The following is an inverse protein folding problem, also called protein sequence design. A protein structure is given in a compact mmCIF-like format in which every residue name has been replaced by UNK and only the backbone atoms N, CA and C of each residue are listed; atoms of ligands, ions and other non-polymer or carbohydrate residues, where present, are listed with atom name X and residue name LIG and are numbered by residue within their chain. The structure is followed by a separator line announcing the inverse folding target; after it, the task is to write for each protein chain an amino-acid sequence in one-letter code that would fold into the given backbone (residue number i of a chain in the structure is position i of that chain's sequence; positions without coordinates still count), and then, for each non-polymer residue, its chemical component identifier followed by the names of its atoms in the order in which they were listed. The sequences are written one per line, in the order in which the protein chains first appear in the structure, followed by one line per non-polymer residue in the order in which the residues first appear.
data_IF_397062884086
#
_entry.id   IF_397062884086
#
_cell.length_a   1.000
_cell.length_b   1.000
_cell.length_c   1.000
_cell.angle_alpha   90.00
_cell.angle_beta   90.00
_cell.angle_gamma   90.00
#
_symmetry.space_group_name_H-M   'P 1'
#
loop_
_entity.id
_entity.type
_entity.pdbx_description
1 polymer ?
#
# COMPACT_ATOMS: atom_id res chain seq x y z
N UNK A 1 18.99 -9.41 8.55
CA UNK A 1 17.53 -8.63 8.68
C UNK A 1 16.97 -9.21 7.40
N UNK A 2 15.42 -8.92 7.28
CA UNK A 2 15.00 -10.17 6.03
C UNK A 2 14.94 -8.60 4.86
N UNK A 3 15.15 -8.97 3.75
CA UNK A 3 15.68 -7.94 2.72
C UNK A 3 14.37 -7.03 2.22
N UNK A 4 13.16 -7.95 2.68
CA UNK A 4 11.93 -6.79 2.36
C UNK A 4 11.80 -5.90 3.42
N UNK A 5 11.94 -5.86 4.84
CA UNK A 5 12.04 -5.16 5.27
C UNK A 5 13.23 -4.36 5.59
N UNK A 6 14.02 -4.05 4.87
CA UNK A 6 15.10 -3.31 4.58
C UNK A 6 14.56 -2.36 3.70
N UNK A 7 14.22 -2.82 2.24
CA UNK A 7 13.81 -2.47 1.67
C UNK A 7 12.37 -1.44 1.94
N UNK A 8 11.50 -1.85 3.05
CA UNK A 8 10.29 -1.48 3.38
C UNK A 8 10.73 0.08 3.89
N UNK A 9 11.67 -0.25 5.06
CA UNK A 9 12.14 1.02 6.12
C UNK A 9 13.36 1.84 5.42
N UNK A 10 14.01 1.21 4.69
CA UNK A 10 15.34 2.47 4.49
C UNK A 10 15.59 2.47 2.62
N UNK A 11 14.79 1.37 1.87
CA UNK A 11 14.92 1.29 0.49
C UNK A 11 16.36 0.25 0.12
N UNK A 12 16.70 0.37 -1.13
CA UNK A 12 17.61 -0.19 -1.57
C UNK A 12 18.99 0.49 -1.62
N UNK A 13 19.94 0.14 -0.43
CA UNK A 13 21.16 0.47 -0.23
C UNK A 13 21.27 -0.15 1.31
N UNK A 14 22.92 -0.43 1.54
CA UNK A 14 23.27 -0.61 2.80
C UNK A 14 24.34 0.72 3.09
N UNK A 15 23.72 1.74 3.65
CA UNK A 15 24.65 2.44 4.36
C UNK A 15 23.60 3.81 4.89
N UNK A 16 24.24 3.73 6.30
CA UNK A 16 23.27 5.26 6.84
C UNK A 16 23.86 6.65 6.33
N UNK A 17 22.49 6.79 5.93
CA UNK A 17 22.46 8.38 4.84
C UNK A 17 22.13 7.86 3.81
N UNK A 18 21.35 6.73 3.31
CA UNK A 18 20.77 6.51 2.11
C UNK A 18 19.34 7.74 1.98
N UNK A 19 19.61 8.55 1.11
CA UNK A 19 18.62 9.49 1.15
C UNK A 19 17.28 8.91 0.54
N UNK A 20 16.25 9.44 1.39
CA UNK A 20 14.99 9.04 1.89
C UNK A 20 14.42 9.13 0.30
N UNK A 21 14.33 8.16 -0.30
CA UNK A 21 13.74 8.00 -1.37
C UNK A 21 11.93 7.47 -1.23
N UNK A 22 11.08 7.76 -2.01
CA UNK A 22 10.25 7.24 -2.18
C UNK A 22 9.69 5.94 -2.77
N UNK A 23 8.89 4.82 -2.23
CA UNK A 23 8.75 3.52 -2.54
C UNK A 23 7.64 4.06 -3.23
N UNK A 24 7.61 3.24 -4.51
CA UNK A 24 6.66 2.95 -5.52
C UNK A 24 6.12 1.29 -5.35
N UNK A 25 4.93 0.90 -4.66
CA UNK A 25 4.59 -0.45 -4.86
C UNK A 25 3.52 -0.29 -6.07
N UNK A 26 3.66 -0.82 -6.36
CA UNK A 26 2.92 -1.36 -8.28
C UNK A 26 1.98 -2.88 -7.73
N UNK A 27 0.13 -1.89 -8.49
CA UNK A 27 -0.75 -2.77 -7.80
C UNK A 27 -0.47 -4.15 -9.49
N UNK A 28 -0.57 -5.21 -8.69
CA UNK A 28 -1.46 -6.50 -9.69
C UNK A 28 -2.53 -7.42 -9.68
N UNK A 29 -3.52 -6.33 -10.00
CA UNK A 29 -4.39 -7.67 -9.78
C UNK A 29 -5.14 -9.00 -10.66
N UNK A 30 -4.77 -9.89 -9.70
CA UNK A 30 -4.90 -11.18 -10.45
C UNK A 30 -7.03 -11.67 -10.02
N UNK A 31 -7.33 -10.65 -10.78
CA UNK A 31 -8.87 -11.05 -10.81
C UNK A 31 -9.49 -11.49 -12.20
N UNK A 32 -10.23 -12.39 -12.12
CA UNK A 32 -11.00 -12.32 -14.33
C UNK A 32 -10.61 -11.02 -15.08
N UNK A 33 -11.68 -9.88 -14.12
CA UNK A 33 -11.67 -9.15 -14.85
C UNK A 33 -10.30 -8.38 -15.72
N UNK A 34 -8.89 -8.69 -15.31
CA UNK A 34 -8.19 -7.47 -15.13
C UNK A 34 -7.25 -8.16 -16.75
N UNK A 35 -7.24 -9.62 -16.98
CA UNK A 35 -6.47 -9.94 -18.13
C UNK A 35 -7.73 -10.55 -19.12
N UNK A 36 -9.15 -9.93 -19.40
CA UNK A 36 -9.71 -10.40 -20.45
C UNK A 36 -8.99 -10.32 -21.32
N UNK A 37 -9.00 -11.85 -21.65
CA UNK A 37 -8.77 -12.67 -23.45
C UNK A 37 -9.55 -13.84 -23.14
N UNK A 38 -11.31 -13.98 -21.72
CA UNK A 38 -11.90 -15.31 -22.42
C UNK A 38 -11.63 -16.38 -21.02
N UNK A 39 -11.02 -16.25 -20.12
CA UNK A 39 -10.39 -17.61 -19.53
C UNK A 39 -10.60 -17.07 -18.46
N UNK A 40 -11.18 -18.17 -17.29
CA UNK A 40 -11.83 -18.39 -15.89
C UNK A 40 -10.30 -17.73 -15.19
N UNK A 41 -9.51 -17.97 -15.94
CA UNK A 41 -8.07 -17.71 -14.81
C UNK A 41 -7.28 -16.98 -15.58
N UNK A 42 -6.05 -16.18 -14.69
CA UNK A 42 -5.08 -14.77 -15.54
C UNK A 42 -4.22 -15.97 -16.19
N UNK A 43 -3.86 -15.20 -16.77
CA UNK A 43 -3.04 -15.62 -17.82
C UNK A 43 -0.94 -15.50 -17.48
N UNK A 44 -1.08 -16.70 -16.65
CA UNK A 44 0.26 -16.60 -16.03
C UNK A 44 1.39 -16.22 -16.29
N UNK A 45 1.66 -15.77 -17.62
CA UNK A 45 2.51 -15.45 -18.74
C UNK A 45 2.26 -13.64 -19.26
N UNK A 46 1.13 -13.24 -18.64
CA UNK A 46 0.83 -11.58 -19.02
C UNK A 46 0.68 -11.20 -17.71
N UNK A 47 1.31 -11.87 -16.46
CA UNK A 47 1.48 -11.56 -15.15
C UNK A 47 2.51 -11.53 -14.76
N UNK A 48 3.53 -12.03 -15.43
CA UNK A 48 4.73 -12.14 -15.32
C UNK A 48 5.55 -11.27 -16.07
N UNK A 49 4.66 -11.28 -17.31
CA UNK A 49 5.48 -9.87 -18.11
C UNK A 49 4.81 -8.48 -17.74
N UNK A 50 3.83 -8.40 -17.01
CA UNK A 50 3.48 -6.80 -16.24
C UNK A 50 4.30 -6.80 -15.29
N UNK A 51 4.45 -7.85 -14.60
CA UNK A 51 5.20 -8.06 -13.51
C UNK A 51 6.98 -7.30 -13.60
N UNK A 52 7.45 -7.34 -14.85
CA UNK A 52 8.63 -7.00 -15.62
C UNK A 52 8.40 -5.69 -16.00
N UNK A 53 7.01 -5.35 -16.85
CA UNK A 53 7.29 -3.97 -17.00
C UNK A 53 7.05 -3.01 -15.89
N UNK A 54 6.42 -3.72 -14.88
CA UNK A 54 6.22 -2.27 -13.30
C UNK A 54 7.41 -2.13 -12.55
N UNK A 55 8.57 -2.93 -12.71
CA UNK A 55 9.96 -2.95 -12.31
C UNK A 55 10.52 -2.51 -13.02
N UNK A 56 10.25 -2.38 -14.13
CA UNK A 56 10.97 -1.94 -15.31
C UNK A 56 10.49 -0.46 -15.87
N UNK A 57 9.50 0.05 -15.26
CA UNK A 57 9.00 1.63 -15.18
C UNK A 57 8.87 2.03 -13.42
N UNK A 58 9.95 1.38 -12.53
CA UNK A 58 10.05 1.59 -11.63
C UNK A 58 9.60 1.52 -10.35
N UNK A 59 8.83 0.08 -10.41
CA UNK A 59 7.98 -0.61 -9.06
C UNK A 59 9.37 -0.78 -7.75
N UNK A 60 9.49 -0.55 -6.85
CA UNK A 60 9.77 -1.33 -5.60
C UNK A 60 9.33 -2.22 -5.17
N UNK A 61 8.21 -2.59 -5.16
CA UNK A 61 7.80 -3.38 -4.66
C UNK A 61 6.39 -3.82 -5.35
N UNK A 62 5.98 -5.24 -5.88
CA UNK A 62 4.33 -5.73 -6.30
C UNK A 62 3.85 -6.04 -5.42
N UNK A 63 2.36 -5.66 -5.60
CA UNK A 63 1.34 -6.27 -4.62
C UNK A 63 0.09 -6.68 -5.62
N UNK A 64 -0.09 -7.74 -4.91
CA UNK A 64 -0.77 -9.06 -5.69
C UNK A 64 -1.78 -9.32 -4.90
N UNK A 65 -2.98 -9.03 -5.57
CA UNK A 65 -4.31 -9.17 -4.63
C UNK A 65 -5.45 -10.53 -5.69
N UNK A 66 -5.60 -10.88 -5.10
CA UNK A 66 -6.57 -12.36 -5.64
C UNK A 66 -8.67 -11.57 -6.10
N UNK A 67 -8.63 -10.77 -4.85
CA UNK A 67 -10.26 -10.37 -4.39
C UNK A 67 -10.01 -9.16 -4.47
N UNK A 68 -11.14 -8.57 -5.22
CA UNK A 68 -11.57 -6.85 -5.78
C UNK A 68 -12.37 -6.51 -4.60
N UNK A 69 -11.12 -5.32 -3.45
CA UNK A 69 -11.88 -4.49 -2.78
C UNK A 69 -12.94 -3.59 -2.58
N UNK A 70 -13.50 -3.40 -4.43
CA UNK A 70 -14.18 -2.42 -4.90
C UNK A 70 -15.12 -2.61 -4.01
N UNK A 71 -15.88 -1.21 -3.73
CA UNK A 71 -17.44 -1.40 -3.27
C UNK A 71 -18.63 -2.48 -3.71
N UNK A 72 -18.86 -3.30 -3.38
CA UNK A 72 -19.95 -4.15 -4.41
C UNK A 72 -19.56 -5.50 -4.53
N UNK A 73 -17.94 -5.66 -4.37
CA UNK A 73 -17.61 -7.09 -4.78
C UNK A 73 -18.48 -8.02 -4.07
N UNK A 74 -18.59 -9.12 -4.69
CA UNK A 74 -18.78 -10.34 -3.30
C UNK A 74 -17.57 -10.71 -2.98
N UNK A 75 -17.71 -10.67 -1.61
CA UNK A 75 -16.07 -11.79 -1.15
C UNK A 75 -15.90 -13.83 -2.16
N UNK A 76 -14.57 -13.50 -2.09
CA UNK A 76 -14.09 -14.92 -2.43
C UNK A 76 -14.18 -15.51 -1.36
N UNK A 77 -14.18 -17.06 -1.37
CA UNK A 77 -13.20 -17.81 -0.26
C UNK A 77 -11.89 -17.92 -0.40
N UNK A 78 -11.50 -17.88 0.53
CA UNK A 78 -9.88 -18.80 0.58
C UNK A 78 -9.20 -19.46 -0.15
N UNK A 79 -10.30 -20.17 -0.71
CA UNK A 79 -9.48 -21.18 -1.75
C UNK A 79 -9.45 -20.75 -3.05
N UNK A 80 -10.61 -20.11 -3.32
CA UNK A 80 -10.59 -19.50 -5.03
C UNK A 80 -9.66 -18.30 -4.89
N UNK A 81 -9.36 -17.43 -3.36
CA UNK A 81 -8.24 -16.16 -3.28
C UNK A 81 -6.93 -16.92 -3.65
N UNK A 82 -6.47 -18.28 -2.89
CA UNK A 82 -5.48 -18.66 -3.31
C UNK A 82 -5.31 -19.55 -4.35
N UNK A 83 -5.91 -19.89 -4.62
CA UNK A 83 -6.36 -20.81 -6.25
C UNK A 83 -5.52 -19.14 -7.29
N UNK A 84 -6.01 -17.83 -7.05
CA UNK A 84 -5.57 -17.02 -8.08
C UNK A 84 -3.96 -16.87 -7.74
N UNK A 85 -3.77 -16.24 -6.33
CA UNK A 85 -2.49 -15.44 -5.99
C UNK A 85 -1.47 -16.34 -6.23
N UNK A 86 -1.45 -17.94 -5.79
CA UNK A 86 -0.48 -18.89 -5.41
C UNK A 86 0.23 -18.98 -6.74
N UNK A 87 -0.70 -19.35 -7.91
CA UNK A 87 0.26 -19.42 -9.25
C UNK A 87 0.86 -18.39 -9.70
N UNK A 88 0.75 -17.81 -9.48
CA UNK A 88 1.51 -15.89 -9.91
C UNK A 88 2.38 -15.69 -8.75
N UNK A 89 2.26 -15.73 -7.34
CA UNK A 89 3.94 -15.88 -6.83
C UNK A 89 4.66 -16.65 -7.45
N UNK A 90 4.36 -18.06 -7.18
CA UNK A 90 5.60 -18.66 -8.08
C UNK A 90 6.11 -18.56 -8.91
N UNK A 91 5.07 -18.22 -10.25
CA UNK A 91 5.42 -18.40 -11.55
C UNK A 91 6.20 -16.99 -11.32
N UNK A 92 5.93 -15.40 -11.00
CA UNK A 92 7.48 -14.54 -10.84
C UNK A 92 8.23 -14.89 -9.81
N UNK A 93 8.55 -15.77 -8.84
CA UNK A 93 10.03 -15.91 -8.39
C UNK A 93 10.13 -16.95 -9.03
N UNK A 94 10.28 -18.14 -9.76
CA UNK A 94 10.31 -18.53 -11.19
C UNK A 94 10.68 -17.77 -12.06
N UNK A 95 10.38 -16.68 -12.44
CA UNK A 95 11.08 -15.83 -13.24
C UNK A 95 12.03 -15.04 -12.88
N UNK A 96 12.26 -15.48 -11.86
CA UNK A 96 13.54 -14.79 -11.79
C UNK A 96 13.51 -12.95 -10.65
N UNK A 97 11.84 -12.58 -10.53
CA UNK A 97 11.79 -11.57 -10.20
C UNK A 97 12.14 -11.25 -8.63
N UNK A 98 12.53 -10.58 -8.46
CA UNK A 98 14.09 -10.40 -6.84
C UNK A 98 13.50 -9.05 -5.82
N UNK A 99 12.58 -8.12 -6.74
CA UNK A 99 11.50 -7.49 -5.81
C UNK A 99 10.86 -7.89 -4.79
N UNK A 100 10.49 -7.08 -3.80
CA UNK A 100 9.60 -7.64 -2.88
C UNK A 100 8.36 -7.88 -3.02
N UNK A 101 7.56 -8.83 -2.73
CA UNK A 101 6.39 -9.14 -3.20
C UNK A 101 5.10 -8.90 -1.92
N UNK A 102 4.50 -8.42 -2.46
CA UNK A 102 3.24 -8.27 -0.90
C UNK A 102 1.78 -8.66 -1.59
N UNK A 103 1.65 -9.38 -0.84
CA UNK A 103 -0.17 -10.47 -0.67
C UNK A 103 -0.79 -8.99 0.23
N UNK A 104 -1.81 -9.20 -0.79
CA UNK A 104 -2.68 -8.14 -0.23
C UNK A 104 -4.16 -8.98 -0.03
N UNK A 105 -4.43 -9.17 1.17
CA UNK A 105 -5.50 -10.50 1.53
C UNK A 105 -5.47 -9.98 3.29
N UNK A 106 -6.77 -10.36 3.29
CA UNK A 106 -6.83 -10.42 5.06
C UNK A 106 -7.36 -11.65 5.74
N UNK A 107 -6.94 -12.39 4.96
CA UNK A 107 -6.88 -14.14 5.45
C UNK A 107 -5.99 -14.74 6.05
N UNK A 108 -5.61 -15.06 6.98
CA UNK A 108 -4.43 -15.34 7.63
C UNK A 108 -3.83 -16.89 6.91
N UNK A 109 -4.98 -17.85 6.29
CA UNK A 109 -4.48 -19.17 5.53
C UNK A 109 -4.39 -18.67 4.24
N UNK A 110 -4.66 -17.56 3.61
CA UNK A 110 -4.15 -17.39 2.48
C UNK A 110 -2.71 -16.13 2.33
N UNK A 111 -2.74 -15.31 3.50
CA UNK A 111 -1.24 -15.14 3.99
C UNK A 111 -0.07 -15.88 3.97
N UNK A 112 -0.52 -16.94 4.82
CA UNK A 112 0.45 -18.33 4.93
C UNK A 112 1.09 -18.80 3.66
N UNK A 113 -0.13 -19.42 3.11
CA UNK A 113 0.51 -19.80 1.70
C UNK A 113 0.76 -19.06 0.54
N UNK A 114 0.67 -18.05 0.61
CA UNK A 114 1.16 -17.06 -0.18
C UNK A 114 3.23 -16.56 0.54
N UNK A 115 3.00 -16.47 1.74
CA UNK A 115 4.37 -16.57 2.17
C UNK A 115 5.25 -17.62 2.31
N UNK A 116 4.63 -18.62 1.63
CA UNK A 116 5.29 -19.79 1.50
C UNK A 116 5.24 -19.91 -0.13
N UNK A 117 4.56 -19.83 -0.69
CA UNK A 117 5.03 -19.37 -2.22
C UNK A 117 5.83 -18.32 -2.89
N UNK A 118 6.52 -17.71 -2.15
CA UNK A 118 7.33 -16.62 -1.78
C UNK A 118 6.83 -14.86 -2.02
N UNK A 119 6.25 -14.75 -0.98
CA UNK A 119 5.62 -13.12 -0.85
C UNK A 119 6.28 -13.08 0.37
N UNK A 120 6.76 -11.55 0.54
CA UNK A 120 7.84 -11.41 2.06
C UNK A 120 7.03 -10.51 2.44
N UNK A 121 6.08 -9.56 1.97
CA UNK A 121 5.24 -8.47 2.76
C UNK A 121 3.40 -8.93 2.92
N UNK A 122 3.27 -9.10 3.96
CA UNK A 122 1.78 -8.57 3.99
C UNK A 122 1.04 -7.40 4.00
N UNK A 123 -0.04 -7.35 3.05
CA UNK A 123 -0.75 -6.20 3.30
C UNK A 123 -2.18 -6.23 4.01
N UNK A 124 -2.79 -6.02 4.81
CA UNK A 124 -3.82 -6.34 5.18
C UNK A 124 -4.77 -5.19 5.37
N UNK A 125 -5.97 -4.72 4.89
CA UNK A 125 -6.53 -3.96 4.50
C UNK A 125 -7.60 -3.92 5.78
N UNK A 126 -7.80 -5.01 7.10
CA UNK A 126 -8.19 -4.43 8.29
C UNK A 126 -6.99 -3.98 9.40
N UNK A 127 -6.44 -4.16 9.25
CA UNK A 127 -4.56 -3.91 10.20
C UNK A 127 -4.99 -4.98 11.61
N UNK A 128 -5.13 -6.07 11.10
CA UNK A 128 -5.34 -7.50 12.34
C UNK A 128 -6.87 -7.46 12.86
N UNK A 129 -7.71 -6.73 12.06
CA UNK A 129 -8.92 -6.97 13.13
C UNK A 129 -9.92 -7.96 12.16
N UNK A 130 -9.95 -8.21 11.38
CA UNK A 130 -10.39 -9.50 10.21
C UNK A 130 -10.17 -10.72 11.00
N UNK A 131 -9.30 -11.08 10.49
CA UNK A 131 -8.43 -12.43 10.84
C UNK A 131 -7.64 -12.51 12.20
N UNK A 132 -8.03 -13.11 13.25
CA UNK A 132 -7.40 -13.24 14.55
C UNK A 132 -5.94 -14.18 14.86
N UNK A 133 -5.54 -14.78 13.13
CA UNK A 133 -4.43 -15.83 13.35
C UNK A 133 -3.42 -15.14 12.36
N UNK A 134 -4.14 -13.42 11.21
CA UNK A 134 -3.19 -12.42 10.73
C UNK A 134 -1.91 -12.33 11.49
N UNK A 135 -1.62 -11.95 12.76
CA UNK A 135 -0.45 -11.59 13.34
C UNK A 135 0.11 -13.02 13.43
N UNK A 136 -0.24 -14.08 13.98
CA UNK A 136 0.65 -15.11 13.89
C UNK A 136 1.18 -15.40 12.49
N UNK A 137 1.28 -15.19 11.33
CA UNK A 137 0.95 -15.32 10.02
C UNK A 137 2.63 -14.43 10.16
N UNK A 138 2.33 -12.80 10.51
CA UNK A 138 3.32 -12.03 10.41
C UNK A 138 4.50 -12.27 11.53
N UNK A 139 4.52 -12.69 12.70
CA UNK A 139 5.45 -13.04 13.33
C UNK A 139 5.71 -14.25 13.03
N UNK A 140 5.29 -15.55 12.70
CA UNK A 140 6.08 -16.70 12.71
C UNK A 140 6.73 -16.38 10.72
N UNK A 141 6.40 -15.86 9.86
CA UNK A 141 7.59 -15.00 8.75
C UNK A 141 8.49 -14.02 8.98
N UNK A 142 8.55 -13.23 9.81
CA UNK A 142 9.11 -12.33 10.49
C UNK A 142 9.37 -10.82 9.45
N UNK A 143 8.17 -10.98 8.42
CA UNK A 143 7.97 -9.91 7.39
C UNK A 143 7.13 -8.69 7.77
N UNK A 144 7.37 -7.50 6.82
CA UNK A 144 7.07 -6.62 7.04
C UNK A 144 5.12 -6.61 6.86
N UNK A 145 4.43 -6.14 7.95
CA UNK A 145 3.06 -6.02 7.39
C UNK A 145 2.57 -4.09 7.67
N UNK A 146 1.79 -4.21 6.15
CA UNK A 146 0.99 -2.89 6.07
C UNK A 146 -0.43 -3.03 6.90
N UNK A 147 -1.00 -2.18 7.81
CA UNK A 147 -1.88 -1.79 8.73
C UNK A 147 -2.58 -0.91 8.18
N UNK A 148 -3.53 -1.18 7.49
CA UNK A 148 -4.67 -0.58 7.16
C UNK A 148 -5.69 -0.19 7.96
N UNK A 149 -6.10 1.27 7.71
CA UNK A 149 -7.32 1.85 8.89
C UNK A 149 -8.34 1.16 8.17
N UNK A 150 -9.21 0.57 8.81
CA UNK A 150 -10.97 0.30 8.37
C UNK A 150 -11.42 0.05 9.62
N UNK A 151 -12.69 0.08 8.95
CA UNK A 151 -14.26 0.40 10.29
C UNK A 151 -15.25 -0.34 9.26
N UNK A 152 -16.20 -1.40 10.05
CA UNK A 152 -17.10 -1.90 9.48
C UNK A 152 -18.79 -0.87 9.08
N UNK A 153 -17.76 0.24 9.96
CA UNK A 153 -19.30 1.43 9.45
C UNK A 153 -18.32 2.81 9.49
N UNK A 154 -18.58 3.56 8.83
CA UNK A 154 -18.01 4.66 8.44
C UNK A 154 -18.76 5.88 9.47
N UNK A 155 -18.89 5.60 10.91
CA UNK A 155 -18.93 6.56 11.75
C UNK A 155 -17.77 6.85 12.87
N UNK A 156 -18.07 8.03 13.06
CA UNK A 156 -17.02 8.46 13.47
C UNK A 156 -17.32 10.10 14.38
N UNK A 157 -16.99 10.10 15.91
CA UNK A 157 -17.07 11.33 16.51
C UNK A 157 -16.17 12.41 16.12
N UNK A 158 -15.18 12.04 16.29
CA UNK A 158 -14.24 13.41 15.76
C UNK A 158 -12.94 12.39 14.65
N UNK A 159 -13.24 12.28 13.66
CA UNK A 159 -13.05 11.60 12.27
C UNK A 159 -11.34 11.64 12.39
N UNK A 160 -10.54 12.71 12.30
CA UNK A 160 -9.35 12.31 12.28
C UNK A 160 -8.87 12.21 13.50
N UNK A 161 -9.27 12.32 14.93
CA UNK A 161 -8.43 11.70 16.07
C UNK A 161 -8.97 10.60 16.32
N UNK A 162 -10.20 10.29 15.83
CA UNK A 162 -10.88 8.60 15.83
C UNK A 162 -9.65 7.84 14.75
N UNK A 163 -9.27 8.45 13.64
CA UNK A 163 -8.79 7.45 12.74
C UNK A 163 -7.32 7.50 13.19
N UNK A 164 -6.87 8.22 13.92
CA UNK A 164 -4.93 8.23 14.69
C UNK A 164 -5.49 7.15 15.69
N UNK A 165 -6.56 7.29 16.69
CA UNK A 165 -6.76 6.27 17.86
C UNK A 165 -6.94 4.74 17.40
N UNK A 166 -7.75 4.25 16.43
CA UNK A 166 -7.78 3.29 15.74
C UNK A 166 -6.26 2.49 15.16
N UNK A 167 -5.59 3.38 14.68
CA UNK A 167 -3.72 3.18 14.53
C UNK A 167 -3.22 2.78 15.75
N UNK A 168 -3.22 3.40 16.74
CA UNK A 168 -2.70 3.06 17.77
C UNK A 168 -3.22 1.73 18.23
N UNK A 169 -4.10 1.83 18.42
CA UNK A 169 -4.81 0.62 18.64
C UNK A 169 -4.65 -0.63 17.81
N UNK A 170 -4.65 -0.15 16.50
CA UNK A 170 -3.93 -1.58 15.76
C UNK A 170 -2.47 -1.80 15.95
N UNK A 171 -1.56 -0.79 16.20
CA UNK A 171 -0.25 -1.04 16.40
C UNK A 171 -0.23 -2.13 17.85
N UNK A 172 -0.70 -1.24 18.95
CA UNK A 172 -1.13 -1.71 20.31
C UNK A 172 -1.25 -3.72 20.24
N UNK A 173 -2.09 -3.82 19.08
CA UNK A 173 -2.31 -5.54 18.69
C UNK A 173 -1.20 -5.65 18.40
N UNK A 174 -0.79 -5.43 17.43
CA UNK A 174 0.56 -6.07 16.67
C UNK A 174 1.71 -6.23 17.53
N UNK A 175 1.68 -5.08 18.38
CA UNK A 175 3.25 -5.22 19.40
C UNK A 175 2.30 -6.79 20.75
N UNK A 176 1.06 -6.42 21.08
CA UNK A 176 0.64 -7.94 21.64
C UNK A 176 0.84 -9.20 21.34
N UNK A 177 0.48 -9.27 19.78
CA UNK A 177 1.00 -10.57 19.23
C UNK A 177 2.44 -10.70 19.07
N UNK A 178 3.21 -9.89 19.11
CA UNK A 178 4.80 -9.89 19.16
C UNK A 178 5.42 -9.03 17.52
N UNK A 179 4.32 -9.18 17.21
CA UNK A 179 5.13 -8.06 15.76
C UNK A 179 6.13 -6.44 16.24
N UNK A 180 7.16 -6.53 15.86
CA UNK A 180 8.28 -6.07 16.05
C UNK A 180 8.15 -4.25 15.31
N UNK A 181 8.34 -3.15 15.55
CA UNK A 181 8.44 -1.83 15.28
C UNK A 181 8.97 -1.88 13.72
N UNK A 182 10.09 -2.17 13.50
CA UNK A 182 10.30 -2.89 12.22
C UNK A 182 9.80 -3.11 11.01
N UNK A 183 8.71 -4.13 11.83
CA UNK A 183 7.44 -5.07 10.70
C UNK A 183 6.34 -3.92 10.56
N UNK A 184 6.24 -2.61 11.02
CA UNK A 184 5.05 -2.62 10.92
C UNK A 184 4.57 -1.20 9.65
N UNK A 185 4.00 -1.18 9.04
CA UNK A 185 3.43 0.38 8.27
C UNK A 185 2.05 0.74 8.33
N UNK A 186 1.88 1.77 8.35
CA UNK A 186 0.32 2.22 8.29
C UNK A 186 0.16 2.21 7.20
N UNK A 187 -1.47 2.17 6.61
CA UNK A 187 -2.53 2.70 5.79
C UNK A 187 -3.52 3.85 6.13
N UNK A 188 -3.67 5.19 6.20
CA UNK A 188 -4.47 5.52 6.29
C UNK A 188 -6.10 4.85 5.69
N UNK A 189 -6.11 3.99 4.97
CA UNK A 189 -7.19 3.33 4.22
C UNK A 189 -8.23 4.46 3.58
N UNK A 190 -7.26 5.49 2.66
CA UNK A 190 -8.27 6.43 2.02
C UNK A 190 -9.49 5.68 1.27
N UNK A 191 -10.42 5.90 1.02
CA UNK A 191 -11.68 5.39 0.36
C UNK A 191 -12.22 3.95 1.46
N UNK A 192 -11.72 3.75 2.28
CA UNK A 192 -12.19 2.84 3.06
C UNK A 192 -13.03 3.15 4.38
N UNK A 193 -14.17 2.97 4.42
CA UNK A 193 -15.07 3.14 5.62
C UNK A 193 -15.01 4.72 5.86
N UNK A 194 -14.87 5.61 4.84
CA UNK A 194 -15.30 7.03 4.91
C UNK A 194 -15.84 7.62 3.61
N UNK A 195 -16.54 8.44 4.22
CA UNK A 195 -17.31 9.50 2.90
C UNK A 195 -16.28 10.54 2.34
N UNK A 196 -17.10 10.92 1.33
CA UNK A 196 -15.98 11.59 0.28
C UNK A 196 -15.02 12.94 0.63
N UNK A 197 -16.25 13.51 1.96
CA UNK A 197 -15.58 14.80 2.23
C UNK A 197 -14.69 14.15 3.77
N UNK A 198 -14.52 13.22 3.65
CA UNK A 198 -13.92 12.56 5.09
C UNK A 198 -12.49 12.37 4.30
N UNK A 199 -12.95 11.34 3.09
CA UNK A 199 -11.09 11.23 2.33
C UNK A 199 -10.80 12.81 2.29
N UNK A 200 -11.49 13.50 1.70
CA UNK A 200 -10.57 14.89 1.17
C UNK A 200 -9.61 15.32 2.80
N UNK A 201 -10.19 15.32 3.66
CA UNK A 201 -9.93 15.95 4.74
C UNK A 201 -9.13 14.76 5.49
N UNK A 202 -8.94 13.58 5.37
CA UNK A 202 -7.81 13.11 5.69
C UNK A 202 -6.75 13.08 4.74
N UNK A 203 -7.05 13.14 3.91
CA UNK A 203 -5.61 13.65 2.71
C UNK A 203 -4.87 15.15 2.80
N UNK A 204 -5.43 15.55 3.98
CA UNK A 204 -5.11 16.95 4.40
C UNK A 204 -4.10 17.09 5.75
N UNK A 205 -4.81 15.78 6.28
CA UNK A 205 -4.25 15.57 7.59
C UNK A 205 -3.06 14.53 7.76
N UNK A 206 -2.94 14.01 6.39
CA UNK A 206 -1.94 12.82 6.69
C UNK A 206 -0.73 12.91 7.62
N UNK A 207 -0.37 14.16 7.85
CA UNK A 207 0.81 14.65 8.57
C UNK A 207 0.82 13.99 10.31
N UNK A 208 -0.51 14.23 10.58
CA UNK A 208 -0.82 13.86 11.50
C UNK A 208 -0.52 11.77 11.91
N UNK A 209 -0.80 11.47 10.58
CA UNK A 209 -0.73 9.80 10.89
C UNK A 209 1.08 9.49 10.60
N UNK A 210 1.73 9.89 9.71
CA UNK A 210 3.19 10.07 9.85
C UNK A 210 4.05 10.31 11.08
N UNK A 211 3.27 11.28 11.82
CA UNK A 211 4.09 11.92 13.15
C UNK A 211 3.13 10.49 14.14
N UNK A 212 3.21 9.35 13.50
CA UNK A 212 3.29 8.30 14.70
C UNK A 212 4.02 7.16 14.83
N UNK A 213 5.46 7.93 13.65
CA UNK A 213 6.65 7.01 13.81
C UNK A 213 6.87 6.34 13.22
N UNK A 214 5.58 5.40 12.47
CA UNK A 214 6.00 4.85 11.38
C UNK A 214 5.77 4.62 9.85
N UNK A 215 6.57 4.01 9.07
CA UNK A 215 6.55 4.08 7.50
C UNK A 215 5.30 4.33 7.00
N UNK A 216 4.77 5.33 6.61
CA UNK A 216 3.26 5.47 6.00
C UNK A 216 3.35 5.02 4.25
N UNK A 217 2.77 4.05 3.86
CA UNK A 217 1.93 3.66 2.71
C UNK A 217 0.40 4.73 2.13
N UNK A 218 0.87 5.19 1.34
CA UNK A 218 -0.86 5.75 0.54
C UNK A 218 -1.37 5.04 -0.75
N UNK A 219 -2.43 4.55 -0.58
CA UNK A 219 -3.07 4.23 -1.87
C UNK A 219 -4.58 4.70 -1.94
N UNK A 220 -4.11 6.36 -3.13
CA UNK A 220 -5.42 6.81 -3.62
C UNK A 220 -5.60 6.34 -5.03
N UNK A 221 -4.73 5.88 -5.65
CA UNK A 221 -4.67 5.06 -6.80
C UNK A 221 -6.09 5.13 -7.67
N UNK A 222 -6.58 5.69 -8.20
CA UNK A 222 -7.57 5.83 -9.61
C UNK A 222 -9.12 5.75 -8.50
N UNK A 223 -9.35 6.43 -7.22
CA UNK A 223 -9.99 6.50 -6.08
C UNK A 223 -11.08 6.95 -6.37
N UNK A 224 -12.29 6.46 -5.73
CA UNK A 224 -13.34 7.07 -6.33
C UNK A 224 -13.63 8.77 -5.83
N UNK A 225 -12.53 9.08 -4.49
CA UNK A 225 -12.81 10.56 -4.58
C UNK A 225 -12.08 11.25 -5.38
N UNK A 226 -11.14 11.02 -5.80
CA UNK A 226 -10.61 11.65 -7.27
C UNK A 226 -11.35 11.56 -8.34
N UNK A 227 -12.25 10.63 -8.39
CA UNK A 227 -13.36 10.77 -9.56
C UNK A 227 -14.12 11.70 -9.17
N UNK A 228 -14.59 11.60 -8.09
CA UNK A 228 -15.86 12.50 -8.26
C UNK A 228 -15.69 14.51 -7.71
N UNK A 229 -14.09 14.25 -6.95
CA UNK A 229 -13.92 15.85 -7.21
C UNK A 229 -13.26 16.43 -8.43
N UNK A 230 -12.97 15.53 -9.86
CA UNK A 230 -12.77 15.76 -10.58
C UNK A 230 -13.47 15.72 -12.38
N UNK A 231 -14.70 14.91 -11.57
CA UNK A 231 -16.00 14.73 -12.30
C UNK A 231 -15.65 13.70 -13.50
N UNK A 232 -14.69 12.80 -13.55
CA UNK A 232 -14.00 12.19 -14.62
C UNK A 232 -13.91 10.49 -14.51
N UNK A 233 -14.09 9.77 -15.64
CA UNK A 233 -14.22 8.82 -15.51
C UNK A 233 -12.80 7.86 -14.96
N UNK A 234 -12.64 6.61 -14.66
CA UNK A 234 -11.56 5.88 -13.87
C UNK A 234 -10.30 5.81 -14.34
N UNK A 235 -9.95 5.62 -16.02
CA UNK A 235 -9.13 5.83 -16.70
C UNK A 235 -8.53 7.41 -17.16
N UNK A 236 -8.78 8.30 -16.04
CA UNK A 236 -8.62 9.76 -16.79
C UNK A 236 -8.45 10.36 -15.80
N UNK A 237 -7.64 9.52 -14.65
CA UNK A 237 -8.06 9.92 -13.14
C UNK A 237 -5.88 9.84 -12.91
N UNK A 238 -5.08 10.19 -14.31
CA UNK A 238 -3.86 10.12 -13.58
C UNK A 238 -3.17 11.84 -12.89
N UNK A 239 -3.68 12.43 -13.52
CA UNK A 239 -3.31 13.97 -12.38
C UNK A 239 -4.19 13.84 -10.98
N UNK A 240 -5.10 13.55 -10.82
CA UNK A 240 -5.88 13.83 -9.78
C UNK A 240 -4.97 12.82 -8.74
N UNK A 241 -4.72 11.44 -9.43
CA UNK A 241 -4.21 10.37 -8.40
C UNK A 241 -1.92 10.78 -8.14
N UNK A 242 -1.93 11.65 -9.21
CA UNK A 242 -0.12 12.43 -9.27
C UNK A 242 -0.35 13.75 -7.83
N UNK A 243 -1.20 14.30 -7.94
CA UNK A 243 -1.98 15.70 -7.41
C UNK A 243 -1.96 14.68 -5.51
N UNK A 244 -2.71 13.57 -5.48
CA UNK A 244 -2.50 13.01 -4.25
C UNK A 244 -1.27 12.25 -3.94
N UNK A 245 -0.45 11.66 -4.33
CA UNK A 245 0.66 11.08 -4.49
C UNK A 245 1.85 11.89 -3.78
N UNK A 246 1.95 12.98 -4.78
CA UNK A 246 2.84 14.16 -4.21
C UNK A 246 2.48 14.94 -3.08
N UNK A 247 1.11 15.53 -2.76
CA UNK A 247 0.64 15.81 -1.64
C UNK A 247 1.33 14.75 -0.07
N UNK A 248 0.55 13.77 -0.33
CA UNK A 248 1.19 12.62 0.79
C UNK A 248 2.69 12.42 0.99
N UNK A 249 3.62 12.24 -0.48
CA UNK A 249 4.91 12.45 -0.32
C UNK A 249 5.42 13.55 0.79
N UNK A 250 4.67 14.95 -0.09
CA UNK A 250 4.69 15.79 0.90
C UNK A 250 4.52 16.14 2.04
N UNK A 251 4.05 15.33 2.53
CA UNK A 251 3.55 14.71 4.28
C UNK A 251 3.57 13.67 5.15
N UNK A 252 4.89 13.37 4.32
CA UNK A 252 5.79 12.47 4.98
C UNK A 252 5.50 10.85 4.46
N UNK A 253 4.89 10.21 3.83
CA UNK A 253 4.62 8.95 3.77
C UNK A 253 5.62 8.71 2.30
N UNK A 254 5.92 7.56 2.92
CA UNK A 254 7.22 6.79 2.36
C UNK A 254 7.05 5.86 1.23
N UNK A 255 5.43 4.95 1.54
CA UNK A 255 5.52 4.21 -0.13
C UNK A 255 4.04 4.76 -0.39
N UNK A 256 3.88 4.87 -2.26
CA UNK A 256 2.44 4.74 -2.84
C UNK A 256 2.66 3.64 -3.09
N UNK A 257 0.81 3.21 -3.38
CA UNK A 257 0.63 2.43 -3.66
C UNK A 257 -0.38 2.20 -5.22
N UNK A 258 0.07 1.82 -6.47
CA UNK A 258 -0.35 2.96 -7.47
C UNK A 258 -0.42 1.53 -9.02
N UNK A 259 -1.19 2.32 -9.63
CA UNK A 259 -1.41 1.40 -10.51
C UNK A 259 -0.84 1.94 -11.98
N UNK A 260 -0.54 3.32 -11.99
CA UNK A 260 0.25 3.62 -13.23
C UNK A 260 1.64 4.00 -12.56
N UNK A 261 2.60 3.23 -12.16
CA UNK A 261 3.83 2.93 -11.96
C UNK A 261 4.64 4.04 -12.11
N UNK A 262 4.77 4.17 -14.36
CA UNK A 262 6.10 5.12 -14.69
C UNK A 262 5.33 6.86 -14.08
N UNK A 263 4.22 6.72 -14.16
CA UNK A 263 3.92 7.99 -13.88
C UNK A 263 4.15 8.51 -12.36
N UNK A 264 3.73 8.07 -11.70
CA UNK A 264 3.69 7.64 -10.38
C UNK A 264 5.16 7.77 -9.92
N UNK A 265 6.47 6.92 -10.30
CA UNK A 265 7.66 7.12 -9.88
C UNK A 265 8.11 8.59 -10.45
N UNK A 266 7.87 9.00 -11.74
CA UNK A 266 8.57 10.53 -11.88
C UNK A 266 7.99 11.55 -10.78
N UNK A 267 6.85 11.24 -10.62
CA UNK A 267 5.68 12.29 -9.70
C UNK A 267 6.91 11.84 -8.23
N UNK A 268 7.16 10.87 -7.93
CA UNK A 268 7.68 10.39 -6.51
C UNK A 268 9.03 11.31 -6.73
N UNK A 269 9.93 10.79 -7.78
CA UNK A 269 11.18 11.73 -8.08
C UNK A 269 11.03 12.92 -8.03
N UNK A 270 10.35 13.74 -8.74
CA UNK A 270 10.54 15.11 -8.61
C UNK A 270 10.23 15.64 -7.45
N UNK A 271 9.01 14.86 -6.86
CA UNK A 271 8.82 15.27 -5.31
C UNK A 271 9.86 15.08 -4.04
N UNK A 272 10.60 13.78 -4.07
CA UNK A 272 11.64 13.83 -3.30
C UNK A 272 12.86 14.98 -3.60
N UNK A 273 12.88 15.18 -4.93
CA UNK A 273 14.00 16.29 -5.28
C UNK A 273 13.71 17.55 -4.99
N UNK A 274 12.43 17.82 -4.94
CA UNK A 274 11.66 19.25 -4.35
C UNK A 274 12.19 19.17 -2.11
N UNK A 275 11.85 17.88 -1.78
CA UNK A 275 12.23 17.86 -0.52
C UNK A 275 13.72 17.87 0.09
N UNK A 276 14.24 17.20 -0.79
CA UNK A 276 16.01 16.69 -0.45
C UNK A 276 16.30 18.03 -0.22
N UNK A 277 15.70 19.01 -0.73
CA UNK A 277 16.86 20.76 -1.07
C UNK A 277 15.94 21.89 -0.49
N UNK A 278 15.18 20.79 0.90
CA UNK A 278 15.20 22.00 2.07
C UNK A 278 16.43 22.76 2.41
N UNK A 279 16.07 24.04 2.48
CA UNK A 279 17.52 25.38 2.59
C UNK A 279 17.58 25.30 4.09
N UNK A 280 18.83 24.76 4.27
CA UNK A 280 18.99 24.68 6.01
C UNK A 280 19.22 26.27 6.34
N UNK A 281 18.28 26.06 7.26
CA UNK A 281 18.21 27.72 8.23
C UNK A 281 16.59 28.29 8.34
N UNK A 282 16.22 28.43 9.93
CA UNK A 282 16.20 29.82 10.11
C UNK A 282 15.28 30.98 9.66
N UNK A 283 14.08 30.30 8.95
CA UNK A 283 12.98 31.08 8.17
C UNK A 283 11.90 30.63 7.77
N UNK A 284 11.19 29.72 9.04
CA UNK A 284 9.79 29.12 9.64
C UNK A 284 8.80 30.04 9.50
N UNK A 285 8.92 31.58 9.29
CA UNK A 285 7.92 32.09 9.09
C UNK A 285 7.22 32.60 8.03
N UNK A 286 8.24 32.33 6.74
CA UNK A 286 7.38 32.33 5.27
C UNK A 286 6.28 31.52 4.79
N UNK A 287 6.18 30.63 5.35
CA UNK A 287 4.81 29.06 4.85
C UNK A 287 3.70 30.33 4.77
N UNK A 288 3.05 31.11 3.48
CA UNK A 288 2.08 31.41 3.24
C UNK A 288 0.66 30.58 3.28
N UNK A 289 0.08 30.78 4.32
CA UNK A 289 -1.83 29.97 3.64
C UNK A 289 -2.13 30.49 2.98
N UNK A 290 -2.49 29.21 1.80
CA UNK A 290 -3.30 29.22 0.74
C UNK A 290 -4.39 29.10 1.32
#
# INVERSE_FOLDING_TARGET
MNKAADVMLFGHGSGRAAECRTLVMGILNVTPDSFSDGGAYVEIPAAVERARQMIAEGADILDIGGESTRPGAEPVSSEEEQRRVLPVIRALREAGIAVPISIDTYRADTAREAMLAGATVLNDIWGLQHDPDMAAVAVQFGCPIVLMHNRKQAVYANFIHDVVEDLRLTVERAHKAGIRDEQIVLDPGIGFAKSYEQNLQLMNELHRITALGYPVLLGTSRKSMIRRTLNLPTDELLEGTAATVALGIGQGCRIVRVHDVRAMRRVADMTDAILSHRISGDDASRIIPF
#
